data_IF_858899063043
#
_entry.id   IF_858899063043
#
_cell.length_a   1.000
_cell.length_b   1.000
_cell.length_c   1.000
_cell.angle_alpha   90.00
_cell.angle_beta   90.00
_cell.angle_gamma   90.00
#
_symmetry.space_group_name_H-M   'P 1'
#
loop_
_entity.id
_entity.type
_entity.pdbx_description
1 polymer ?
#
# COMPACT_ATOMS: atom_id res chain seq x y z
N UNK A 1 3.70 -3.10 -10.82
CA UNK A 1 4.66 -3.83 -11.30
C UNK A 1 6.15 -4.62 -10.32
N UNK A 2 6.97 -3.76 -9.69
CA UNK A 2 7.62 -4.01 -8.62
C UNK A 2 7.18 -4.34 -7.41
N UNK A 3 6.04 -3.98 -6.91
CA UNK A 3 5.74 -4.69 -5.67
C UNK A 3 5.55 -6.07 -5.61
N UNK A 4 4.72 -7.04 -7.00
CA UNK A 4 3.98 -7.75 -7.19
C UNK A 4 5.35 -9.07 -7.29
N UNK A 5 6.61 -8.33 -7.80
CA UNK A 5 7.71 -9.03 -7.92
C UNK A 5 9.03 -9.18 -7.08
N UNK A 6 8.52 -8.65 -5.41
CA UNK A 6 9.26 -8.95 -4.93
C UNK A 6 10.29 -7.72 -3.95
N UNK A 7 9.95 -7.00 -4.88
CA UNK A 7 10.89 -5.12 -4.52
C UNK A 7 10.16 -4.38 -4.36
N UNK A 8 9.70 -4.61 -3.15
CA UNK A 8 8.64 -3.23 -2.90
C UNK A 8 9.36 -2.24 -1.99
N UNK A 9 10.68 -2.37 -1.61
CA UNK A 9 11.64 -1.53 -1.68
C UNK A 9 11.90 -0.14 -2.55
N UNK A 10 12.02 -1.04 -3.89
CA UNK A 10 12.36 0.18 -5.33
C UNK A 10 10.70 0.62 -5.39
N UNK A 11 9.55 0.00 -5.30
CA UNK A 11 8.26 0.17 -5.62
C UNK A 11 8.24 1.38 -4.74
N UNK A 12 8.34 1.31 -2.79
CA UNK A 12 7.77 2.46 -2.50
C UNK A 12 8.96 3.54 -2.69
N UNK A 13 10.34 3.54 -3.31
CA UNK A 13 10.97 4.54 -3.30
C UNK A 13 10.46 5.73 -4.99
N UNK A 14 10.14 5.21 -5.58
CA UNK A 14 9.13 5.19 -7.06
C UNK A 14 7.81 6.16 -6.38
N UNK A 15 7.25 5.44 -5.38
CA UNK A 15 6.06 5.95 -5.09
C UNK A 15 6.08 6.92 -3.66
N UNK A 16 7.48 7.52 -3.19
CA UNK A 16 7.84 8.31 -2.29
C UNK A 16 7.91 9.72 -3.61
N UNK A 17 8.48 9.19 -4.40
CA UNK A 17 9.20 10.64 -5.65
C UNK A 17 7.63 10.94 -6.35
N UNK A 18 6.57 10.80 -6.18
CA UNK A 18 5.25 10.60 -7.28
C UNK A 18 5.08 11.82 -6.38
N UNK A 19 4.93 12.88 -7.06
CA UNK A 19 4.26 14.23 -6.84
C UNK A 19 2.79 14.49 -6.33
N UNK A 20 1.68 13.69 -7.17
CA UNK A 20 0.53 13.32 -6.73
C UNK A 20 0.72 11.47 -6.71
N UNK A 21 -0.26 10.76 -6.05
CA UNK A 21 -0.58 9.14 -6.11
C UNK A 21 -1.83 9.26 -6.01
N UNK A 22 -1.99 8.55 -7.41
CA UNK A 22 -3.62 7.79 -7.98
C UNK A 22 -3.87 6.62 -7.19
N UNK A 23 -5.48 6.19 -7.09
CA UNK A 23 -5.95 5.08 -6.51
C UNK A 23 -4.94 4.09 -6.57
N UNK A 24 -4.46 3.52 -8.13
CA UNK A 24 -3.79 2.64 -8.34
C UNK A 24 -2.20 2.81 -7.70
N UNK A 25 -1.67 3.85 -7.50
CA UNK A 25 -0.60 3.48 -7.03
C UNK A 25 -0.86 3.05 -5.42
N UNK A 26 -1.87 3.75 -4.49
CA UNK A 26 -1.76 3.94 -2.78
C UNK A 26 -2.20 2.06 -2.70
N UNK A 27 -3.27 1.57 -3.95
CA UNK A 27 -3.41 0.25 -3.35
C UNK A 27 -2.23 -0.83 -3.53
N UNK A 28 -1.49 -1.10 -5.17
CA UNK A 28 -0.31 -1.38 -5.41
C UNK A 28 0.45 -1.56 -4.04
N UNK A 29 0.42 -0.07 -2.96
CA UNK A 29 1.79 -0.22 -2.11
C UNK A 29 0.82 -0.97 -0.83
N UNK A 30 -0.56 -0.82 -0.29
CA UNK A 30 -1.09 -1.16 0.79
C UNK A 30 -1.09 -2.99 0.28
N UNK A 31 -1.46 -3.07 -1.01
CA UNK A 31 -1.36 -4.70 -1.48
C UNK A 31 -0.22 -5.41 -1.60
N UNK A 32 1.13 -4.78 -1.49
CA UNK A 32 2.21 -5.29 -2.06
C UNK A 32 3.07 -5.19 -0.35
N UNK A 33 3.00 -3.97 0.82
CA UNK A 33 3.65 -4.41 1.75
C UNK A 33 2.13 -5.77 2.19
N UNK A 34 1.16 -5.30 2.04
CA UNK A 34 0.43 -6.69 3.33
C UNK A 34 1.01 -7.83 2.34
N UNK A 35 0.70 -8.27 1.09
CA UNK A 35 1.43 -9.21 0.66
C UNK A 35 3.06 -10.28 1.14
N UNK A 36 3.71 -8.91 1.47
CA UNK A 36 5.48 -9.39 1.76
C UNK A 36 5.16 -9.46 3.32
N UNK A 37 4.18 -9.25 4.45
CA UNK A 37 4.14 -9.96 5.48
C UNK A 37 4.66 -8.44 6.47
N UNK A 38 4.68 -7.43 5.42
CA UNK A 38 4.43 -6.34 6.15
C UNK A 38 3.28 -5.13 6.69
N UNK A 39 2.40 -6.04 7.67
CA UNK A 39 1.08 -5.31 8.00
C UNK A 39 1.62 -4.26 8.56
N UNK A 40 2.32 -3.52 9.24
CA UNK A 40 2.45 -2.46 10.01
C UNK A 40 2.59 -0.95 8.95
N UNK A 41 3.26 -1.52 7.69
CA UNK A 41 3.69 -0.82 6.77
C UNK A 41 2.74 -0.52 5.66
N UNK A 42 1.60 -1.26 5.39
CA UNK A 42 0.41 -1.51 4.26
C UNK A 42 -0.53 -0.36 5.40
N UNK A 43 -0.89 -0.56 6.51
CA UNK A 43 -1.31 0.31 7.58
C UNK A 43 -1.05 1.74 7.50
N UNK A 44 0.10 2.06 7.29
CA UNK A 44 1.34 3.15 7.49
C UNK A 44 0.36 3.79 5.98
N UNK A 45 0.68 3.23 5.12
CA UNK A 45 0.88 3.50 3.46
C UNK A 45 -1.26 4.07 3.65
N UNK A 46 -1.66 2.86 4.22
CA UNK A 46 -3.63 3.48 4.63
C UNK A 46 -4.00 4.95 4.91
N UNK A 47 -3.55 4.87 6.33
CA UNK A 47 -3.65 6.13 7.21
C UNK A 47 -2.81 7.32 6.12
N UNK A 48 -1.99 7.30 5.25
CA UNK A 48 -1.86 8.38 4.77
C UNK A 48 -2.41 8.44 3.43
N UNK A 49 -2.88 7.46 3.04
CA UNK A 49 -4.31 7.64 2.09
C UNK A 49 -5.29 8.52 2.27
N UNK A 50 -5.76 7.88 3.57
CA UNK A 50 -7.01 8.70 3.98
C UNK A 50 -6.33 10.25 4.08
N UNK A 51 -5.50 10.81 4.96
CA UNK A 51 -4.95 11.88 5.14
C UNK A 51 -4.87 12.89 3.95
N UNK A 52 -5.08 12.28 2.92
CA UNK A 52 -4.83 12.68 1.37
C UNK A 52 -6.53 12.58 1.05
N UNK A 53 -7.41 12.40 1.68
CA UNK A 53 -8.75 12.04 1.19
C UNK A 53 -9.63 11.58 0.00
N UNK A 54 -8.53 10.58 0.23
CA UNK A 54 -8.32 9.57 -1.19
C UNK A 54 -9.62 8.58 -1.05
N UNK A 55 -10.45 8.45 -2.03
CA UNK A 55 -11.47 7.25 -1.69
C UNK A 55 -11.17 6.15 -1.98
N UNK A 56 -11.65 5.03 -1.21
CA UNK A 56 -11.35 3.87 -0.54
C UNK A 56 -11.93 2.84 -2.01
N UNK A 57 -11.57 1.68 -2.89
CA UNK A 57 -12.35 0.71 -3.43
C UNK A 57 -11.97 -0.70 -2.96
N UNK A 58 -12.67 -1.40 -3.53
CA UNK A 58 -12.51 -2.95 -2.72
C UNK A 58 -11.42 -3.43 -2.38
N UNK A 59 -10.17 -2.68 -4.09
CA UNK A 59 -8.72 -3.66 -3.33
C UNK A 59 -8.33 -2.69 -2.14
N UNK A 60 -8.78 -1.51 -1.92
CA UNK A 60 -7.69 -1.14 -0.57
C UNK A 60 -8.51 -1.92 0.11
N UNK A 61 -9.86 -1.75 0.67
CA UNK A 61 -10.76 -2.97 1.59
C UNK A 61 -9.57 -4.43 1.52
N UNK A 62 -9.46 -4.98 0.23
CA UNK A 62 -8.79 -6.47 0.49
C UNK A 62 -7.18 -6.23 0.91
N UNK A 63 -6.31 -5.39 0.80
CA UNK A 63 -4.96 -5.21 1.27
C UNK A 63 -5.23 -4.72 2.37
N UNK A 64 -6.08 -3.75 2.84
CA UNK A 64 -5.85 -3.85 4.23
C UNK A 64 -6.13 -4.70 5.04
N UNK A 65 -7.63 -5.55 5.08
CA UNK A 65 -7.83 -6.83 5.51
C UNK A 65 -6.25 -7.80 5.93
N UNK A 66 -6.12 -7.92 5.10
CA UNK A 66 -4.62 -8.42 4.73
C UNK A 66 -3.46 -8.31 5.40
N UNK A 67 -3.58 -6.81 5.78
CA UNK A 67 -2.66 -6.24 6.29
C UNK A 67 -3.25 -6.49 8.31
N UNK A 68 -4.49 -6.51 8.28
CA UNK A 68 -4.82 -6.55 9.50
C UNK A 68 -4.48 -8.06 10.27
N UNK A 69 -4.45 -8.86 9.03
CA UNK A 69 -4.46 -10.54 9.87
C UNK A 69 -2.79 -10.61 10.16
N UNK A 70 -1.59 -9.74 9.66
CA UNK A 70 -0.64 -9.81 9.75
C UNK A 70 -0.28 -9.63 11.39
N UNK A 71 0.32 -10.51 12.23
CA UNK A 71 1.13 -10.15 13.45
C UNK A 71 2.54 -9.42 13.72
N UNK A 72 2.10 -8.02 13.70
CA UNK A 72 3.69 -7.15 14.04
C UNK A 72 4.11 -7.16 15.44
#
# INVERSE_FOLDING_TARGET
MYARKGNIESANEVFKRQGERDLVSWNSMISGYAQHGHGKKAREVFREMQRNNMEMDGITFAGVITACIILD
#
